data_IF_760735042225
#
_entry.id   IF_760735042225
#
_cell.length_a   1.000
_cell.length_b   1.000
_cell.length_c   1.000
_cell.angle_alpha   90.00
_cell.angle_beta   90.00
_cell.angle_gamma   90.00
#
_symmetry.space_group_name_H-M   'P 1'
#
loop_
_entity.id
_entity.type
_entity.pdbx_description
1 polymer ?
#
# COMPACT_ATOMS: atom_id res chain seq x y z
N UNK A 1 -20.30 6.59 13.80
CA UNK A 1 -18.44 6.55 12.99
C UNK A 1 -18.26 7.40 12.01
N UNK A 2 -18.94 6.76 10.80
CA UNK A 2 -18.57 7.33 9.76
C UNK A 2 -18.35 8.92 9.71
N UNK A 3 -19.31 9.34 10.48
CA UNK A 3 -18.53 11.53 10.77
C UNK A 3 -17.02 11.58 10.94
N UNK A 4 -16.90 10.53 11.85
CA UNK A 4 -15.79 11.07 12.27
C UNK A 4 -14.37 10.35 11.32
N UNK A 5 -15.01 9.05 10.31
CA UNK A 5 -13.94 8.73 9.12
C UNK A 5 -13.66 9.56 8.14
N UNK A 6 -14.52 10.96 8.15
CA UNK A 6 -14.28 11.84 7.55
C UNK A 6 -13.06 13.06 7.62
N UNK A 7 -12.25 12.76 9.06
CA UNK A 7 -11.79 13.75 9.57
C UNK A 7 -10.48 12.89 9.63
N UNK A 8 -10.35 11.62 10.15
CA UNK A 8 -9.17 10.87 10.82
C UNK A 8 -9.69 9.09 9.90
N UNK A 9 -8.58 8.47 9.39
CA UNK A 9 -8.55 7.06 9.44
C UNK A 9 -9.06 6.50 10.24
N UNK A 10 -9.71 5.35 10.11
CA UNK A 10 -10.28 4.98 11.22
C UNK A 10 -10.67 3.38 11.14
N UNK A 11 -10.20 2.23 12.02
CA UNK A 11 -9.90 1.23 11.78
C UNK A 11 -11.14 0.56 11.77
N UNK A 12 -11.50 -0.31 10.78
CA UNK A 12 -13.12 -1.40 10.27
C UNK A 12 -12.78 -2.72 10.44
N UNK A 13 -13.95 -3.35 10.80
CA UNK A 13 -13.83 -4.94 10.50
C UNK A 13 -15.30 -5.17 10.47
N UNK A 14 -15.37 -6.53 9.10
CA UNK A 14 -16.49 -6.53 8.26
C UNK A 14 -16.12 -8.28 8.56
N UNK A 15 -17.38 -8.48 9.02
CA UNK A 15 -17.79 -10.23 8.67
C UNK A 15 -19.13 -10.34 8.38
N UNK A 16 -19.36 -10.80 6.82
CA UNK A 16 -20.78 -11.13 6.23
C UNK A 16 -21.38 -12.32 7.23
N UNK A 17 -22.63 -12.12 7.39
CA UNK A 17 -23.57 -13.11 8.15
C UNK A 17 -23.99 -13.69 7.60
N UNK A 18 -25.32 -15.07 7.19
CA UNK A 18 -26.26 -15.65 5.91
C UNK A 18 -27.07 -14.47 6.17
N UNK A 19 -27.91 -13.48 6.54
CA UNK A 19 -28.36 -12.36 5.77
C UNK A 19 -27.30 -10.94 6.32
N UNK A 20 -27.59 -10.20 5.41
CA UNK A 20 -27.39 -8.61 5.93
C UNK A 20 -27.73 -8.58 6.93
N UNK A 21 -28.53 -8.83 7.93
CA UNK A 21 -29.28 -7.93 9.11
C UNK A 21 -27.99 -8.67 10.11
N UNK A 22 -27.51 -9.95 9.75
CA UNK A 22 -26.46 -10.92 10.54
C UNK A 22 -25.23 -10.32 10.75
N UNK A 23 -24.91 -9.91 9.60
CA UNK A 23 -23.32 -8.97 9.08
C UNK A 23 -22.64 -7.70 10.20
N UNK A 24 -21.92 -8.59 11.26
CA UNK A 24 -21.27 -7.58 11.43
C UNK A 24 -20.14 -6.83 10.63
N UNK A 25 -20.43 -5.01 11.28
CA UNK A 25 -19.52 -4.18 10.94
C UNK A 25 -19.08 -3.24 12.34
N UNK A 26 -17.78 -3.31 12.49
CA UNK A 26 -17.34 -3.19 13.70
C UNK A 26 -16.07 -1.70 13.14
N UNK A 27 -16.28 -0.70 13.61
CA UNK A 27 -15.65 0.64 13.73
C UNK A 27 -15.48 1.03 14.67
N UNK A 28 -13.62 1.02 14.69
CA UNK A 28 -13.54 1.79 16.44
C UNK A 28 -11.75 3.34 15.78
N UNK A 29 -11.97 4.31 16.74
CA UNK A 29 -11.17 5.06 16.35
C UNK A 29 -9.67 5.40 17.18
N UNK A 30 -9.69 4.44 18.50
CA UNK A 30 -8.94 3.27 19.39
C UNK A 30 -8.15 2.39 19.07
N UNK A 31 -9.12 1.42 18.75
CA UNK A 31 -8.46 0.27 18.73
C UNK A 31 -7.97 0.00 17.43
N UNK A 32 -6.68 -1.25 17.61
CA UNK A 32 -6.24 -1.77 15.93
C UNK A 32 -7.36 -2.43 14.79
N UNK A 33 -7.07 -2.04 13.62
CA UNK A 33 -7.30 -3.25 12.79
C UNK A 33 -7.48 -4.58 13.32
N UNK A 34 -6.37 -4.98 13.89
CA UNK A 34 -6.06 -6.54 14.24
C UNK A 34 -7.34 -6.71 15.14
N UNK A 35 -7.42 -5.94 16.39
CA UNK A 35 -8.47 -6.38 17.72
C UNK A 35 -9.32 -6.68 16.68
N UNK A 36 -10.00 -5.26 16.08
CA UNK A 36 -11.95 -5.34 15.29
C UNK A 36 -11.68 -6.56 14.52
N UNK A 37 -10.73 -6.85 13.58
CA UNK A 37 -10.89 -8.47 13.19
C UNK A 37 -10.52 -9.51 13.51
N UNK A 38 -10.21 -9.65 14.90
CA UNK A 38 -10.21 -10.65 15.93
C UNK A 38 -12.05 -10.19 16.79
N UNK A 39 -12.42 -9.02 16.75
CA UNK A 39 -13.95 -8.97 17.39
C UNK A 39 -14.27 -9.15 16.00
N UNK A 40 -14.74 -9.14 15.21
CA UNK A 40 -15.52 -9.41 13.64
C UNK A 40 -15.35 -11.14 13.58
N UNK A 41 -14.15 -11.70 14.16
CA UNK A 41 -14.71 -13.46 13.89
C UNK A 41 -15.28 -13.77 15.20
N UNK A 42 -15.13 -13.23 15.83
CA UNK A 42 -15.94 -13.68 17.24
C UNK A 42 -17.52 -13.38 17.06
N UNK A 43 -17.68 -12.43 17.20
CA UNK A 43 -18.80 -11.96 16.99
C UNK A 43 -19.82 -11.90 15.79
N UNK A 44 -18.86 -11.86 14.81
CA UNK A 44 -19.25 -12.41 13.34
C UNK A 44 -20.15 -13.50 12.97
N UNK A 45 -21.00 -13.65 12.75
CA UNK A 45 -21.69 -15.24 12.22
C UNK A 45 -20.72 -16.17 11.20
N UNK A 46 -19.96 -14.66 9.85
CA UNK A 46 -19.56 -15.56 8.98
C UNK A 46 -18.32 -16.37 9.53
N UNK A 47 -17.57 -17.16 8.35
CA UNK A 47 -16.05 -18.00 8.20
C UNK A 47 -14.89 -17.16 7.63
N UNK A 48 -16.10 -15.96 7.03
CA UNK A 48 -14.52 -15.02 6.74
C UNK A 48 -14.75 -14.10 6.94
N UNK A 49 -13.76 -12.94 7.05
CA UNK A 49 -13.95 -11.80 8.04
C UNK A 49 -12.87 -10.89 7.30
N UNK A 50 -13.07 -9.01 6.91
CA UNK A 50 -12.27 -8.70 6.46
C UNK A 50 -11.99 -7.23 7.48
N UNK A 51 -10.37 -6.77 7.65
CA UNK A 51 -10.11 -5.97 8.07
C UNK A 51 -9.27 -4.78 7.40
N UNK A 52 -9.62 -3.93 7.89
CA UNK A 52 -8.22 -2.36 7.89
C UNK A 52 -8.46 -1.60 8.06
N UNK A 53 -8.30 -0.42 7.25
CA UNK A 53 -8.80 1.04 7.69
C UNK A 53 -9.51 1.96 6.68
N UNK A 54 -10.57 2.56 7.32
CA UNK A 54 -11.54 2.96 6.59
C UNK A 54 -11.32 4.77 6.75
N UNK A 55 -11.06 5.92 5.24
CA UNK A 55 -11.17 6.52 5.17
C UNK A 55 -12.64 7.36 4.55
N UNK A 56 -13.44 8.44 5.00
CA UNK A 56 -14.87 8.59 4.16
C UNK A 56 -14.63 10.11 3.31
N UNK A 57 -14.28 9.73 2.51
CA UNK A 57 -13.98 11.15 1.30
C UNK A 57 -14.91 11.54 0.94
N UNK A 58 -15.94 12.65 1.00
CA UNK A 58 -17.28 13.03 0.38
C UNK A 58 -18.46 11.99 0.32
N UNK A 59 -19.02 11.67 -0.52
CA UNK A 59 -19.56 10.43 -1.02
C UNK A 59 -18.79 9.13 -0.89
N UNK A 60 -17.82 8.80 -1.20
CA UNK A 60 -16.37 7.52 -1.26
C UNK A 60 -16.23 7.53 0.11
N UNK A 61 -16.35 5.92 0.52
CA UNK A 61 -15.72 5.21 1.36
C UNK A 61 -14.65 4.28 1.21
N UNK A 62 -13.33 4.86 1.25
CA UNK A 62 -12.14 4.11 0.98
C UNK A 62 -11.99 3.08 1.89
N UNK A 63 -11.56 1.87 1.61
CA UNK A 63 -11.55 0.72 2.24
C UNK A 63 -9.81 0.24 1.82
N UNK A 64 -8.81 0.33 2.82
CA UNK A 64 -7.94 -0.25 2.77
C UNK A 64 -7.34 -1.32 3.39
N UNK A 65 -7.97 -2.96 3.07
CA UNK A 65 -8.03 -4.06 3.59
C UNK A 65 -6.50 -4.98 3.58
N UNK A 66 -6.05 -4.98 4.85
CA UNK A 66 -4.70 -5.76 5.48
C UNK A 66 -5.63 -7.09 4.72
N UNK A 67 -6.45 -7.35 5.17
CA UNK A 67 -7.07 -8.92 5.02
C UNK A 67 -8.44 -8.69 4.36
N UNK A 68 -8.18 -8.77 2.73
CA UNK A 68 -9.48 -8.85 1.98
C UNK A 68 -10.58 -10.29 1.96
N UNK A 69 -11.77 -9.89 1.25
CA UNK A 69 -12.61 -10.91 1.05
C UNK A 69 -13.13 -10.85 -0.27
N UNK A 70 -13.98 -11.76 -0.96
CA UNK A 70 -14.27 -11.47 -2.13
C UNK A 70 -15.49 -10.69 -2.09
N UNK A 71 -15.94 -9.86 -3.19
CA UNK A 71 -17.24 -9.02 -3.08
C UNK A 71 -17.39 -8.30 -2.18
N UNK A 72 -16.17 -7.81 -1.02
CA UNK A 72 -16.17 -6.91 0.17
C UNK A 72 -17.03 -5.46 -0.33
N UNK A 73 -16.76 -4.90 -1.49
CA UNK A 73 -17.23 -3.83 -1.74
C UNK A 73 -18.37 -3.53 -1.90
N UNK A 74 -19.03 -4.68 -2.68
CA UNK A 74 -20.32 -4.99 -3.16
C UNK A 74 -21.45 -5.03 -1.40
N UNK A 75 -20.76 -5.86 -0.61
CA UNK A 75 -21.80 -6.61 0.33
C UNK A 75 -21.96 -5.35 1.64
N UNK A 76 -20.48 -4.72 1.44
CA UNK A 76 -20.32 -3.50 2.43
C UNK A 76 -21.21 -2.56 1.65
N UNK A 77 -21.28 -2.34 0.73
CA UNK A 77 -22.40 -0.94 0.29
C UNK A 77 -23.51 -1.61 0.03
N UNK A 78 -24.43 -2.89 0.20
CA UNK A 78 -25.71 -3.24 0.49
C UNK A 78 -25.94 -3.19 2.10
N UNK A 79 -25.02 -4.07 2.69
CA UNK A 79 -25.08 -3.19 4.39
C UNK A 79 -25.45 -2.19 4.58
N UNK A 80 -24.89 -1.48 4.19
CA UNK A 80 -24.19 0.39 4.69
C UNK A 80 -25.72 0.82 3.72
N UNK A 81 -26.60 0.23 2.56
CA UNK A 81 -27.86 0.89 2.07
C UNK A 81 -28.48 0.30 2.88
N UNK A 82 -28.87 -1.27 3.81
CA UNK A 82 -29.70 -1.23 4.60
C UNK A 82 -29.81 -0.43 6.07
N UNK A 83 -28.73 0.26 6.24
CA UNK A 83 -28.23 1.37 7.20
C UNK A 83 -28.96 3.07 6.95
N UNK A 84 -29.05 2.71 5.39
CA UNK A 84 -29.42 4.39 5.09
C UNK A 84 -28.51 4.96 4.71
N UNK A 85 -27.12 4.25 4.61
CA UNK A 85 -26.12 4.98 4.18
C UNK A 85 -25.84 4.71 2.95
N UNK A 86 -26.33 5.90 1.68
CA UNK A 86 -25.83 5.49 0.35
C UNK A 86 -24.47 6.31 0.34
N UNK A 87 -23.58 5.42 0.13
CA UNK A 87 -21.88 5.88 -0.14
C UNK A 87 -21.65 5.32 -1.16
N UNK A 88 -20.48 5.57 -2.12
CA UNK A 88 -19.65 4.74 -3.08
C UNK A 88 -18.56 3.68 -2.36
N UNK A 89 -18.13 2.81 -2.67
CA UNK A 89 -17.12 1.93 -1.76
C UNK A 89 -16.00 1.79 -2.76
N UNK A 90 -14.80 2.06 -2.39
CA UNK A 90 -13.29 1.72 -2.94
C UNK A 90 -12.83 0.99 -2.21
N UNK A 91 -12.52 -0.39 -2.95
CA UNK A 91 -11.48 -1.27 -2.08
C UNK A 91 -9.92 -1.02 -2.64
N UNK A 92 -8.79 -0.56 -1.67
CA UNK A 92 -7.47 -0.84 -1.78
C UNK A 92 -7.23 -2.13 -1.36
N UNK A 93 -5.77 -2.56 -1.85
CA UNK A 93 -4.84 -3.19 -1.17
C UNK A 93 -4.03 -2.84 -0.03
N UNK A 94 -3.04 -3.73 0.54
CA UNK A 94 -2.45 -3.10 1.60
C UNK A 94 -1.00 -1.98 0.95
N UNK A 95 -1.19 -1.93 0.04
CA UNK A 95 0.09 -2.00 -1.15
C UNK A 95 -0.48 -0.35 -1.88
N UNK A 96 -2.24 0.06 -1.83
CA UNK A 96 -3.02 1.14 -2.33
C UNK A 96 -3.00 0.20 -3.78
N UNK A 97 -3.33 -0.76 -4.23
CA UNK A 97 -3.54 -1.09 -5.64
C UNK A 97 -5.20 -0.84 -5.05
N UNK A 98 -5.99 -1.27 -6.61
CA UNK A 98 -7.35 -1.29 -6.01
C UNK A 98 -7.19 -2.40 -6.95
N UNK A 99 -8.55 -2.95 -5.45
CA UNK A 99 -9.23 -4.75 -5.27
C UNK A 99 -10.42 -4.67 -6.01
N UNK A 100 -11.42 -3.96 -5.64
CA UNK A 100 -12.85 -3.75 -6.46
C UNK A 100 -13.20 -2.36 -5.74
N UNK A 101 -14.42 -1.88 -6.69
CA UNK A 101 -14.80 -0.67 -7.15
C UNK A 101 -16.29 -0.70 -7.25
N UNK A 102 -16.73 -0.57 -6.76
CA UNK A 102 -18.53 -0.25 -7.07
C UNK A 102 -19.18 1.38 -6.69
N UNK A 103 -18.78 1.68 -7.59
CA UNK A 103 -18.74 3.10 -7.66
C UNK A 103 -19.70 3.30 -8.96
N UNK A 104 -21.07 3.24 -8.65
CA UNK A 104 -22.18 4.17 -9.31
C UNK A 104 -22.29 5.81 -9.75
N UNK A 105 -22.47 6.21 -10.75
CA UNK A 105 -22.34 7.22 -10.91
C UNK A 105 -24.02 7.64 -10.30
N UNK A 106 -23.74 8.60 -9.59
CA UNK A 106 -24.99 9.11 -8.71
C UNK A 106 -24.95 10.72 -9.43
N UNK A 107 -25.93 11.31 -9.95
CA UNK A 107 -26.38 12.54 -10.82
C UNK A 107 -26.66 13.27 -9.47
N UNK A 108 -26.12 14.58 -9.39
CA UNK A 108 -26.17 15.58 -8.44
C UNK A 108 -27.53 16.29 -9.44
N UNK A 109 -28.51 16.72 -8.43
CA UNK A 109 -28.95 17.48 -8.14
C UNK A 109 -30.09 17.58 -6.76
N UNK A 110 -29.87 18.87 -6.31
CA UNK A 110 -30.87 18.86 -4.86
C UNK A 110 -32.30 19.32 -5.16
N UNK A 111 -33.15 18.93 -4.23
CA UNK A 111 -34.75 19.19 -4.24
C UNK A 111 -35.67 18.71 -5.44
N UNK A 112 -36.63 17.35 -5.15
CA UNK A 112 -38.22 17.84 -5.31
C UNK A 112 -39.04 16.59 -5.29
N UNK A 113 -39.96 16.83 -4.46
CA UNK A 113 -41.12 15.88 -3.82
C UNK A 113 -41.60 15.00 -4.78
N UNK A 114 -41.81 14.09 -3.98
CA UNK A 114 -43.85 13.38 -4.55
C UNK A 114 -43.54 12.01 -5.66
N UNK A 115 -44.00 11.15 -4.85
CA UNK A 115 -44.73 9.98 -5.26
C UNK A 115 -43.95 8.69 -6.00
N UNK A 116 -44.06 7.80 -5.32
CA UNK A 116 -45.09 6.62 -5.15
C UNK A 116 -45.30 5.68 -6.34
N UNK A 117 -44.87 4.58 -6.36
CA UNK A 117 -45.70 3.04 -4.85
C UNK A 117 -45.58 1.69 -5.64
N UNK A 118 -45.35 1.12 -4.26
CA UNK A 118 -46.10 -0.57 -4.51
C UNK A 118 -45.09 -1.63 -5.85
N UNK A 119 -44.56 -2.86 -4.87
CA UNK A 119 -44.86 -3.62 -4.24
C UNK A 119 -45.82 -5.12 -4.74
N UNK A 120 -45.87 -6.47 -4.75
CA UNK A 120 -45.34 -7.35 -4.51
C UNK A 120 -45.23 -8.40 -4.64
N UNK A 121 -44.63 -9.66 -4.12
CA UNK A 121 -44.97 -10.88 -3.40
C UNK A 121 -45.53 -12.54 -5.01
N UNK A 122 -44.24 -13.30 -5.24
CA UNK A 122 -44.50 -14.58 -4.89
C UNK A 122 -45.25 -15.49 -5.72
N UNK A 123 -44.33 -16.57 -6.21
CA UNK A 123 -45.68 -17.87 -5.23
C UNK A 123 -43.93 -19.07 -6.12
N UNK A 124 -43.36 -20.01 -5.29
CA UNK A 124 -43.30 -22.08 -6.16
C UNK A 124 -44.14 -22.43 -5.86
N UNK A 125 -44.62 -23.97 -5.94
CA UNK A 125 -43.43 -24.82 -5.88
C UNK A 125 -43.27 -25.65 -6.55
N UNK A 126 -42.39 -27.24 -6.74
CA UNK A 126 -41.88 -28.58 -7.59
C UNK A 126 -42.74 -29.58 -7.99
N UNK A 127 -42.35 -31.04 -8.10
CA UNK A 127 -41.35 -31.26 -8.41
C UNK A 127 -41.46 -32.89 -9.31
N UNK A 128 -40.88 -33.40 -9.96
CA UNK A 128 -40.72 -34.35 -10.33
C UNK A 128 -40.33 -35.09 -11.24
N UNK A 129 -39.35 -36.08 -11.46
CA UNK A 129 -38.83 -37.86 -11.85
C UNK A 129 -37.50 -37.78 -12.88
N UNK A 130 -37.20 -38.64 -12.78
CA UNK A 130 -35.94 -39.40 -13.58
C UNK A 130 -36.07 -40.90 -13.54
N UNK A 131 -35.48 -41.66 -14.05
CA UNK A 131 -34.10 -41.94 -14.93
C UNK A 131 -34.55 -42.66 -16.58
N UNK A 132 -33.21 -42.44 -17.23
CA UNK A 132 -32.76 -43.80 -18.67
C UNK A 132 -33.43 -44.21 -19.62
N UNK A 133 -32.81 -44.53 -20.50
CA UNK A 133 -31.47 -44.32 -21.15
C UNK A 133 -30.71 -43.90 -22.24
N UNK A 134 -29.07 -44.33 -22.36
CA UNK A 134 -28.64 -43.38 -23.41
C UNK A 134 -28.91 -43.20 -25.09
N UNK A 135 -28.05 -42.66 -26.19
CA UNK A 135 -28.27 -43.00 -27.83
C UNK A 135 -26.82 -41.59 -27.52
N UNK A 136 -26.22 -41.50 -28.27
CA UNK A 136 -24.85 -41.37 -28.66
C UNK A 136 -24.63 -39.74 -29.11
N UNK A 137 -23.55 -38.76 -29.15
CA UNK A 137 -23.50 -37.69 -29.57
C UNK A 137 -23.40 -37.73 -30.81
N UNK A 138 -23.88 -36.28 -31.24
CA UNK A 138 -23.41 -35.75 -32.47
C UNK A 138 -23.99 -35.34 -33.50
N UNK A 139 -25.51 -35.92 -34.17
CA UNK A 139 -26.15 -35.20 -35.31
C UNK A 139 -27.43 -35.11 -34.77
N UNK A 140 -27.51 -33.67 -35.38
CA UNK A 140 -28.78 -32.91 -35.67
C UNK A 140 -28.91 -32.75 -36.62
N UNK A 141 -28.43 -33.34 -38.09
CA UNK A 141 -28.86 -33.28 -39.35
C UNK A 141 -30.43 -33.94 -39.85
N UNK A 142 -31.16 -34.06 -39.03
CA UNK A 142 -32.64 -34.70 -38.98
C UNK A 142 -33.23 -33.52 -38.10
N UNK A 143 -33.54 -32.15 -38.05
CA UNK A 143 -34.55 -31.58 -38.23
C UNK A 143 -35.59 -31.88 -39.21
N UNK A 144 -36.86 -31.99 -38.72
CA UNK A 144 -37.98 -32.13 -39.89
C UNK A 144 -38.36 -30.67 -40.19
N UNK A 145 -38.51 -31.04 -41.20
CA UNK A 145 -38.70 -29.67 -42.31
C UNK A 145 -39.55 -28.57 -41.73
N UNK A 146 -40.65 -28.45 -40.87
CA UNK A 146 -42.05 -28.03 -39.85
C UNK A 146 -41.41 -26.88 -38.93
N UNK A 147 -40.27 -26.54 -38.35
CA UNK A 147 -39.49 -25.67 -37.81
C UNK A 147 -39.55 -24.98 -38.42
N UNK A 148 -39.70 -23.23 -37.66
CA UNK A 148 -39.37 -21.85 -37.99
C UNK A 148 -37.89 -21.27 -37.95
N UNK A 149 -38.18 -20.92 -39.04
CA UNK A 149 -36.67 -20.35 -39.89
C UNK A 149 -35.89 -20.07 -38.91
N UNK A 150 -36.12 -19.84 -37.32
CA UNK A 150 -34.90 -19.13 -36.50
C UNK A 150 -34.72 -20.32 -36.11
N UNK A 151 -34.86 -21.65 -35.73
CA UNK A 151 -34.28 -22.58 -35.49
C UNK A 151 -33.07 -23.41 -36.25
N UNK A 152 -33.68 -23.16 -37.74
CA UNK A 152 -32.46 -24.10 -38.57
C UNK A 152 -31.23 -22.64 -38.52
N UNK A 153 -31.84 -21.84 -38.52
CA UNK A 153 -30.32 -20.38 -38.55
C UNK A 153 -29.71 -20.95 -37.42
N UNK A 154 -30.05 -21.11 -35.86
CA UNK A 154 -29.67 -21.74 -35.21
C UNK A 154 -28.95 -22.49 -35.05
N UNK A 155 -29.30 -24.24 -35.23
CA UNK A 155 -28.51 -24.47 -35.83
C UNK A 155 -27.35 -24.68 -36.63
N UNK A 156 -27.49 -24.26 -38.42
CA UNK A 156 -26.34 -23.80 -39.20
C UNK A 156 -24.95 -23.13 -38.53
N UNK A 157 -25.80 -22.23 -37.34
CA UNK A 157 -24.45 -21.21 -36.73
C UNK A 157 -23.91 -21.98 -36.08
N UNK A 158 -24.35 -23.01 -35.06
CA UNK A 158 -23.65 -24.10 -33.84
C UNK A 158 -22.99 -24.99 -34.84
N UNK A 159 -23.22 -25.76 -35.78
CA UNK A 159 -22.17 -26.53 -36.82
C UNK A 159 -21.33 -25.76 -37.69
N UNK A 160 -21.59 -24.29 -37.51
CA UNK A 160 -20.25 -23.42 -38.11
C UNK A 160 -19.28 -23.38 -37.15
N UNK A 161 -19.77 -23.26 -35.94
CA UNK A 161 -18.41 -23.13 -34.67
C UNK A 161 -17.86 -24.16 -34.33
N UNK A 162 -18.69 -25.62 -34.11
CA UNK A 162 -18.13 -26.87 -34.20
C UNK A 162 -16.52 -26.92 -34.53
N UNK A 163 -15.82 -26.85 -35.56
CA UNK A 163 -14.50 -26.57 -36.13
C UNK A 163 -14.09 -25.71 -35.45
N UNK A 164 -14.37 -24.60 -35.52
CA UNK A 164 -13.54 -23.82 -34.41
C UNK A 164 -13.18 -24.27 -33.08
N UNK A 165 -14.51 -24.59 -32.16
CA UNK A 165 -13.83 -25.16 -30.92
C UNK A 165 -13.09 -26.69 -30.80
N UNK A 166 -13.19 -26.89 -31.62
CA UNK A 166 -12.12 -28.58 -32.09
C UNK A 166 -10.50 -28.07 -32.38
N UNK A 167 -10.64 -27.15 -33.06
CA UNK A 167 -9.11 -26.05 -32.92
C UNK A 167 -8.52 -25.41 -31.90
N UNK A 168 -9.58 -25.37 -30.89
CA UNK A 168 -9.30 -24.41 -29.38
C UNK A 168 -8.24 -25.38 -28.85
N UNK A 169 -7.05 -25.07 -28.17
CA UNK A 169 -6.42 -25.37 -26.58
C UNK A 169 -7.31 -25.96 -25.80
N UNK A 170 -7.43 -27.77 -25.35
CA UNK A 170 -7.30 -28.35 -24.49
C UNK A 170 -7.80 -27.99 -23.08
N UNK A 171 -7.38 -26.88 -22.83
CA UNK A 171 -7.47 -25.95 -21.58
C UNK A 171 -8.92 -25.32 -21.47
N UNK A 172 -9.70 -24.80 -22.70
CA UNK A 172 -10.59 -24.12 -23.45
C UNK A 172 -11.84 -25.18 -23.71
N UNK A 173 -11.20 -26.40 -23.97
CA UNK A 173 -12.17 -27.21 -25.18
C UNK A 173 -13.46 -28.00 -24.35
N UNK A 174 -12.83 -28.08 -22.94
CA UNK A 174 -14.23 -28.93 -22.30
C UNK A 174 -14.93 -28.05 -21.82
N UNK A 175 -14.80 -26.45 -21.86
CA UNK A 175 -16.03 -25.35 -21.42
C UNK A 175 -16.71 -25.22 -22.78
N UNK A 176 -15.52 -25.14 -23.77
CA UNK A 176 -16.95 -24.94 -25.14
C UNK A 176 -17.70 -25.82 -25.77
N UNK A 177 -17.25 -27.26 -25.00
CA UNK A 177 -17.89 -28.26 -25.59
C UNK A 177 -19.06 -28.31 -24.81
N UNK A 178 -19.05 -28.32 -23.66
CA UNK A 178 -20.41 -27.92 -22.82
C UNK A 178 -21.09 -27.41 -23.31
N UNK A 179 -20.81 -26.04 -22.96
CA UNK A 179 -21.52 -25.11 -23.73
C UNK A 179 -22.49 -25.43 -25.08
N UNK A 180 -21.49 -25.58 -26.02
CA UNK A 180 -21.99 -26.18 -27.32
C UNK A 180 -23.37 -27.28 -26.84
N UNK A 181 -23.34 -28.33 -26.11
CA UNK A 181 -24.07 -29.23 -26.05
C UNK A 181 -25.29 -28.58 -24.89
N UNK A 182 -25.26 -27.86 -24.27
CA UNK A 182 -26.45 -27.00 -23.51
C UNK A 182 -27.32 -26.23 -24.67
N UNK A 183 -26.63 -25.64 -25.22
CA UNK A 183 -27.40 -25.06 -26.83
C UNK A 183 -28.08 -26.43 -28.04
N UNK A 184 -27.82 -26.94 -28.15
CA UNK A 184 -28.29 -28.15 -28.57
C UNK A 184 -29.47 -28.43 -27.86
N UNK A 185 -29.13 -28.87 -26.70
CA UNK A 185 -30.27 -29.32 -25.92
C UNK A 185 -31.33 -28.26 -25.45
N UNK A 186 -31.01 -26.46 -25.59
CA UNK A 186 -32.30 -25.65 -25.34
C UNK A 186 -32.71 -25.63 -27.02
N UNK A 187 -32.24 -26.22 -28.15
CA UNK A 187 -32.77 -26.11 -29.19
C UNK A 187 -33.69 -27.43 -29.32
N UNK A 188 -33.03 -28.50 -28.57
CA UNK A 188 -34.04 -29.73 -28.84
C UNK A 188 -35.64 -29.32 -27.89
N UNK A 189 -34.99 -28.45 -26.63
CA UNK A 189 -36.55 -28.07 -25.71
C UNK A 189 -37.17 -26.85 -26.28
N UNK A 190 -37.01 -26.23 -27.65
CA UNK A 190 -37.91 -25.33 -28.19
C UNK A 190 -37.39 -23.92 -27.47
N UNK A 191 -36.63 -23.92 -26.71
CA UNK A 191 -35.81 -22.66 -25.87
C UNK A 191 -35.18 -21.79 -26.86
N UNK A 192 -35.86 -20.82 -27.60
CA UNK A 192 -34.94 -20.28 -28.63
C UNK A 192 -34.21 -19.31 -28.25
N UNK A 193 -34.99 -18.37 -27.55
CA UNK A 193 -34.37 -17.18 -27.06
C UNK A 193 -32.77 -17.45 -26.12
N UNK A 194 -33.29 -18.15 -25.34
CA UNK A 194 -32.01 -18.57 -24.58
C UNK A 194 -30.97 -19.07 -25.81
N UNK A 195 -31.16 -20.23 -26.43
CA UNK A 195 -30.19 -20.93 -27.28
C UNK A 195 -29.01 -19.90 -28.04
N UNK A 196 -30.65 -18.73 -28.85
CA UNK A 196 -29.51 -17.54 -29.31
C UNK A 196 -28.79 -16.82 -28.08
N UNK A 197 -28.88 -16.26 -27.21
CA UNK A 197 -28.50 -15.74 -26.30
C UNK A 197 -27.19 -16.30 -25.89
N UNK A 198 -26.89 -18.04 -25.74
CA UNK A 198 -26.48 -18.96 -25.16
C UNK A 198 -25.23 -18.76 -26.71
N UNK A 199 -25.48 -19.08 -27.40
CA UNK A 199 -24.94 -18.80 -29.01
C UNK A 199 -23.84 -17.31 -29.45
N UNK A 200 -24.60 -16.37 -29.43
CA UNK A 200 -24.06 -15.42 -28.67
C UNK A 200 -22.59 -14.89 -28.10
N UNK A 201 -22.48 -15.65 -26.89
CA UNK A 201 -21.93 -15.39 -25.88
C UNK A 201 -20.42 -16.89 -26.22
N UNK A 202 -21.11 -17.79 -26.95
CA UNK A 202 -20.04 -19.00 -27.54
C UNK A 202 -19.03 -18.12 -28.69
N UNK A 203 -20.22 -17.76 -29.64
CA UNK A 203 -19.62 -17.03 -30.29
C UNK A 203 -18.19 -15.69 -30.01
N UNK A 204 -18.67 -15.10 -29.17
CA UNK A 204 -17.81 -14.14 -28.51
C UNK A 204 -16.87 -14.49 -27.71
N UNK A 205 -17.28 -15.53 -27.50
CA UNK A 205 -16.17 -16.42 -26.10
C UNK A 205 -15.02 -16.91 -27.17
N UNK A 206 -15.08 -17.56 -28.78
CA UNK A 206 -14.66 -18.40 -29.74
C UNK A 206 -13.41 -17.00 -30.29
N UNK A 207 -14.09 -15.83 -30.21
CA UNK A 207 -13.45 -14.88 -31.03
C UNK A 207 -12.55 -14.03 -29.86
N UNK A 208 -13.03 -14.10 -28.77
CA UNK A 208 -11.63 -13.73 -27.78
C UNK A 208 -10.89 -14.46 -27.34
N UNK A 209 -10.79 -16.14 -27.56
CA UNK A 209 -10.19 -16.70 -27.48
C UNK A 209 -8.81 -17.03 -29.04
N UNK A 210 -9.73 -17.00 -29.81
CA UNK A 210 -8.62 -17.02 -31.40
C UNK A 210 -8.51 -15.59 -30.95
N UNK A 211 -8.58 -14.39 -30.76
CA UNK A 211 -8.05 -12.89 -30.59
C UNK A 211 -6.78 -13.09 -29.69
N UNK A 212 -6.59 -14.28 -28.66
CA UNK A 212 -5.81 -14.28 -27.62
C UNK A 212 -4.75 -15.40 -28.37
N UNK A 213 -5.13 -16.27 -29.31
CA UNK A 213 -4.28 -16.88 -30.17
C UNK A 213 -3.73 -16.52 -31.18
N UNK A 214 -4.20 -15.69 -31.79
CA UNK A 214 -3.86 -15.05 -33.07
C UNK A 214 -2.92 -13.39 -32.56
N UNK A 215 -3.09 -13.25 -31.66
CA UNK A 215 -2.87 -11.76 -31.26
C UNK A 215 -0.74 -11.87 -31.02
N UNK A 216 -0.58 -13.28 -31.06
CA UNK A 216 0.54 -13.74 -31.24
C UNK A 216 1.69 -13.34 -32.59
N UNK A 217 1.16 -12.76 -33.27
CA UNK A 217 1.42 -12.82 -34.92
C UNK A 217 0.97 -11.26 -35.78
N UNK A 218 1.79 -9.97 -36.06
CA UNK A 218 2.18 -9.68 -36.77
C UNK A 218 1.20 -7.78 -36.29
N UNK A 219 1.95 -7.41 -35.14
CA UNK A 219 2.82 -5.98 -35.46
C UNK A 219 3.81 -6.46 -34.92
N UNK A 220 5.01 -4.95 -34.61
CA UNK A 220 6.09 -4.81 -33.60
C UNK A 220 5.53 -4.86 -32.15
N UNK A 221 4.80 -5.54 -31.34
CA UNK A 221 4.45 -5.87 -29.92
C UNK A 221 4.79 -4.32 -29.25
N UNK A 222 4.38 -3.78 -28.47
CA UNK A 222 4.88 -2.58 -27.58
C UNK A 222 5.72 -2.91 -26.59
N UNK A 223 5.16 -4.38 -26.34
CA UNK A 223 6.12 -5.14 -25.30
C UNK A 223 7.07 -4.93 -26.08
N UNK A 224 7.60 -5.79 -26.43
CA UNK A 224 8.76 -5.78 -27.86
C UNK A 224 9.79 -4.36 -27.59
N UNK A 225 9.26 -3.35 -27.82
CA UNK A 225 9.97 -1.87 -27.44
C UNK A 225 10.36 -1.70 -26.49
N UNK A 226 9.66 -1.93 -25.32
CA UNK A 226 9.54 -1.97 -23.85
C UNK A 226 11.20 -2.66 -23.34
N UNK A 227 10.90 -3.98 -23.93
CA UNK A 227 11.53 -4.51 -23.27
C UNK A 227 13.00 -4.58 -23.91
N UNK A 228 13.21 -4.46 -25.13
CA UNK A 228 14.62 -4.11 -25.68
C UNK A 228 15.31 -2.53 -24.81
N UNK A 229 14.35 -1.54 -24.08
CA UNK A 229 14.94 -0.28 -23.67
C UNK A 229 14.94 -1.15 -21.85
N UNK A 230 13.90 -1.69 -21.60
CA UNK A 230 14.43 -2.48 -20.02
C UNK A 230 15.60 -3.15 -20.10
N UNK A 231 15.76 -4.59 -21.52
CA UNK A 231 17.08 -5.51 -20.83
C UNK A 231 18.85 -4.52 -21.30
N UNK A 232 18.52 -3.37 -21.90
CA UNK A 232 19.65 -2.98 -21.64
C UNK A 232 20.22 -2.58 -20.48
N UNK A 233 19.13 -1.99 -19.51
CA UNK A 233 19.48 -1.45 -18.35
C UNK A 233 19.74 -2.32 -17.03
N UNK A 234 18.90 -3.60 -17.77
CA UNK A 234 19.13 -4.90 -16.57
C UNK A 234 20.52 -5.55 -16.86
N UNK A 235 20.72 -5.81 -18.13
CA UNK A 235 22.09 -6.34 -18.55
C UNK A 235 23.40 -5.41 -17.59
N UNK A 236 23.38 -4.40 -17.42
CA UNK A 236 24.33 -3.85 -16.37
C UNK A 236 23.77 -3.95 -14.82
N UNK A 237 22.87 -3.84 -14.77
CA UNK A 237 22.40 -3.76 -13.25
C UNK A 237 22.18 -5.04 -12.16
N UNK A 238 21.89 -6.09 -13.47
CA UNK A 238 21.80 -7.81 -12.33
C UNK A 238 23.49 -8.01 -12.52
N UNK A 239 24.47 -7.89 -13.05
CA UNK A 239 25.22 -8.07 -12.36
C UNK A 239 26.23 -7.30 -11.24
N UNK A 240 25.42 -6.28 -11.37
CA UNK A 240 26.57 -5.14 -10.35
C UNK A 240 25.63 -5.17 -8.65
N UNK A 241 24.39 -5.94 -9.39
CA UNK A 241 23.89 -6.13 -7.66
C UNK A 241 24.55 -7.49 -7.22
N UNK A 242 24.53 -8.71 -8.17
CA UNK A 242 24.96 -10.08 -7.86
C UNK A 242 26.53 -9.33 -7.36
N UNK A 243 27.48 -8.36 -7.68
CA UNK A 243 28.82 -7.79 -7.04
C UNK A 243 28.12 -7.04 -5.93
N UNK A 244 27.11 -6.38 -5.79
CA UNK A 244 27.00 -5.95 -4.43
C UNK A 244 26.34 -6.29 -3.18
N UNK A 245 25.96 -7.45 -3.32
CA UNK A 245 25.31 -8.62 -2.01
C UNK A 245 23.90 -8.46 -2.13
N UNK A 246 23.32 -9.27 -2.97
CA UNK A 246 21.73 -9.47 -2.72
C UNK A 246 21.67 -10.48 -1.92
N UNK A 247 20.31 -10.39 -1.11
CA UNK A 247 19.61 -11.21 -0.47
C UNK A 247 19.26 -12.78 -0.93
N UNK A 248 19.34 -12.56 -2.01
CA UNK A 248 19.27 -14.39 -2.60
C UNK A 248 19.78 -14.06 -3.91
N UNK A 249 20.89 -13.93 -4.51
CA UNK A 249 22.22 -14.04 -5.79
C UNK A 249 21.28 -15.30 -6.63
N UNK A 250 20.89 -16.42 -6.12
CA UNK A 250 20.54 -17.73 -7.12
C UNK A 250 19.35 -17.45 -7.69
N UNK A 251 18.42 -16.98 -6.80
CA UNK A 251 16.58 -16.09 -7.28
C UNK A 251 16.83 -15.41 -8.21
N UNK A 252 17.86 -13.89 -8.21
CA UNK A 252 18.06 -13.29 -8.94
C UNK A 252 18.33 -13.31 -10.37
N UNK A 253 19.60 -14.85 -10.35
CA UNK A 253 19.95 -15.58 -11.60
C UNK A 253 18.85 -16.08 -12.31
N UNK A 254 18.01 -16.81 -11.35
CA UNK A 254 17.36 -17.85 -12.11
C UNK A 254 16.32 -16.87 -13.05
N UNK A 255 15.22 -15.68 -12.47
CA UNK A 255 14.08 -14.85 -12.92
C UNK A 255 14.80 -14.31 -13.68
N UNK A 256 16.18 -13.75 -14.18
CA UNK A 256 16.81 -12.88 -14.76
C UNK A 256 16.89 -14.21 -16.23
N UNK A 257 17.52 -15.32 -16.13
CA UNK A 257 17.53 -16.44 -16.99
C UNK A 257 16.02 -16.70 -17.63
N UNK A 258 15.20 -16.73 -16.55
CA UNK A 258 13.87 -17.03 -17.22
C UNK A 258 13.60 -15.43 -17.95
N UNK A 259 13.58 -14.32 -17.80
CA UNK A 259 12.91 -13.22 -18.42
C UNK A 259 14.00 -13.57 -19.79
N UNK A 260 15.24 -13.74 -20.01
CA UNK A 260 15.70 -13.58 -21.26
C UNK A 260 15.01 -14.76 -22.22
N UNK A 261 14.88 -15.97 -21.69
CA UNK A 261 13.83 -16.92 -21.86
C UNK A 261 12.70 -16.93 -22.65
N UNK A 262 11.98 -16.02 -22.28
CA UNK A 262 10.77 -15.61 -22.48
C UNK A 262 10.81 -14.76 -23.53
N UNK A 263 11.80 -13.74 -23.30
CA UNK A 263 11.85 -13.06 -24.73
C UNK A 263 12.42 -13.05 -25.75
N UNK A 264 13.66 -14.89 -25.61
CA UNK A 264 13.81 -15.51 -26.96
C UNK A 264 12.91 -16.18 -27.30
N UNK A 265 11.83 -16.75 -26.53
CA UNK A 265 10.30 -17.10 -26.93
C UNK A 265 9.37 -16.33 -28.02
N UNK A 266 9.65 -15.06 -27.80
CA UNK A 266 8.70 -13.71 -28.32
C UNK A 266 7.71 -13.91 -27.46
N UNK A 267 8.06 -14.13 -26.40
CA UNK A 267 6.49 -13.65 -25.10
C UNK A 267 7.59 -12.92 -23.98
N UNK A 268 7.27 -11.56 -24.57
CA UNK A 268 7.73 -9.82 -24.32
C UNK A 268 7.16 -9.71 -22.65
N UNK A 269 5.57 -9.73 -23.13
CA UNK A 269 4.94 -9.45 -21.81
C UNK A 269 5.18 -10.53 -20.65
N UNK A 270 5.89 -11.60 -20.73
CA UNK A 270 6.14 -12.67 -19.33
C UNK A 270 7.96 -11.77 -19.22
N UNK A 271 8.29 -11.86 -20.22
CA UNK A 271 9.47 -11.05 -19.90
C UNK A 271 9.60 -9.60 -18.99
N UNK A 272 8.64 -9.12 -19.31
CA UNK A 272 8.55 -8.07 -18.55
C UNK A 272 7.92 -7.71 -17.03
N UNK A 273 6.99 -8.91 -17.05
CA UNK A 273 6.81 -9.14 -15.46
C UNK A 273 7.83 -9.66 -14.95
N UNK A 274 8.54 -10.38 -15.46
CA UNK A 274 9.95 -10.78 -15.00
C UNK A 274 11.09 -10.48 -14.80
N UNK A 275 10.80 -8.90 -15.49
CA UNK A 275 12.03 -7.84 -14.93
C UNK A 275 11.37 -7.00 -14.40
N UNK A 276 10.24 -6.79 -13.71
CA UNK A 276 9.76 -6.12 -12.50
C UNK A 276 9.79 -6.81 -11.37
N UNK A 277 9.52 -8.08 -11.51
CA UNK A 277 10.05 -8.90 -10.64
C UNK A 277 11.61 -9.09 -10.17
N UNK A 278 12.77 -8.75 -11.03
CA UNK A 278 14.01 -8.36 -10.51
C UNK A 278 14.48 -7.32 -9.91
N UNK A 279 13.34 -6.05 -10.14
CA UNK A 279 13.38 -5.02 -9.10
C UNK A 279 13.32 -5.09 -7.69
N UNK A 280 13.09 -6.26 -7.58
CA UNK A 280 12.70 -6.16 -5.26
C UNK A 280 13.77 -7.07 -5.17
N UNK A 281 14.44 -7.38 -6.27
CA UNK A 281 15.30 -9.00 -5.91
C UNK A 281 16.79 -8.06 -5.85
N UNK A 282 17.07 -7.25 -6.52
CA UNK A 282 18.14 -6.49 -6.85
C UNK A 282 18.18 -5.26 -5.77
N UNK A 283 17.24 -5.19 -4.59
CA UNK A 283 17.41 -4.35 -3.66
C UNK A 283 18.56 -5.21 -2.72
N UNK A 284 19.46 -4.44 -2.38
CA UNK A 284 20.80 -4.63 -1.68
C UNK A 284 20.25 -5.52 -0.78
N UNK A 285 21.29 -6.47 0.07
CA UNK A 285 20.66 -6.81 1.38
C UNK A 285 20.46 -5.82 1.97
N UNK A 286 19.05 -5.65 2.71
CA UNK A 286 18.63 -4.59 3.90
C UNK A 286 19.91 -5.03 5.12
N UNK A 287 20.95 -4.02 5.30
CA UNK A 287 21.40 -4.25 6.65
C UNK A 287 19.96 -4.53 7.77
N UNK A 288 20.33 -5.33 8.54
CA UNK A 288 19.03 -5.36 9.59
C UNK A 288 18.52 -4.04 9.99
N UNK A 289 17.65 -3.54 9.85
CA UNK A 289 16.60 -2.52 9.87
C UNK A 289 16.99 -1.74 11.06
N UNK A 290 17.65 -0.64 11.20
CA UNK A 290 17.76 -0.31 12.19
C UNK A 290 16.63 0.26 12.75
N UNK A 291 16.08 0.11 14.33
CA UNK A 291 14.81 0.26 14.85
C UNK A 291 14.77 1.70 14.49
N UNK A 292 13.34 1.90 14.22
CA UNK A 292 12.53 3.37 13.90
C UNK A 292 12.45 4.24 15.15
N UNK A 293 14.01 5.39 14.83
CA UNK A 293 14.11 6.16 15.71
C UNK A 293 12.35 6.87 15.99
N UNK A 294 11.76 7.00 17.35
CA UNK A 294 10.69 7.20 16.67
C UNK A 294 10.55 8.84 17.05
N UNK A 295 9.66 10.24 16.55
CA UNK A 295 9.87 11.46 16.08
C UNK A 295 10.26 12.00 17.91
N UNK A 296 9.42 10.83 18.81
CA UNK A 296 9.75 11.48 20.39
C UNK A 296 11.13 10.84 20.53
N UNK A 297 11.84 10.49 20.20
CA UNK A 297 13.38 10.45 20.42
C UNK A 297 13.87 11.59 20.02
N UNK A 298 13.79 12.24 19.05
CA UNK A 298 14.10 13.23 18.14
C UNK A 298 13.83 14.93 19.49
N UNK A 299 12.87 14.37 19.42
CA UNK A 299 12.19 16.07 20.63
C UNK A 299 12.80 15.59 22.21
N UNK A 300 12.75 14.66 22.39
CA UNK A 300 13.86 14.07 23.76
C UNK A 300 15.29 14.35 23.68
N UNK A 301 15.34 14.07 22.31
CA UNK A 301 17.02 14.68 22.42
C UNK A 301 17.48 16.25 22.51
N UNK A 302 16.30 16.88 21.52
CA UNK A 302 16.14 18.31 21.64
C UNK A 302 16.33 18.68 22.92
N UNK A 303 15.06 17.83 23.93
CA UNK A 303 15.32 18.88 25.15
C UNK A 303 16.34 18.65 26.35
N UNK A 304 17.10 17.33 25.78
CA UNK A 304 18.43 16.86 26.70
C UNK A 304 19.54 18.39 26.34
N UNK A 305 19.27 18.67 24.91
CA UNK A 305 20.44 19.84 24.45
C UNK A 305 20.01 21.06 25.01
N UNK A 306 18.61 21.37 25.27
CA UNK A 306 18.26 22.51 25.48
C UNK A 306 18.66 22.67 26.79
N UNK A 307 18.22 21.97 28.19
CA UNK A 307 18.62 21.79 29.56
C UNK A 307 20.27 21.52 29.31
N UNK A 308 21.03 20.77 28.60
CA UNK A 308 22.42 20.63 28.74
C UNK A 308 22.64 22.48 28.65
N UNK A 309 22.24 22.99 27.38
CA UNK A 309 22.85 24.77 27.11
C UNK A 309 22.31 25.59 28.72
N UNK A 310 21.60 24.98 29.31
CA UNK A 310 20.70 25.65 30.24
C UNK A 310 21.63 25.65 31.58
N UNK A 311 22.06 24.44 31.63
CA UNK A 311 23.21 24.09 33.07
C UNK A 311 24.71 24.49 32.30
N UNK A 312 24.80 24.85 31.31
CA UNK A 312 26.17 25.08 30.93
C UNK A 312 26.42 26.81 30.94
N UNK A 313 25.16 27.47 31.22
CA UNK A 313 25.07 28.89 31.22
C UNK A 313 24.88 28.84 32.44
N UNK A 314 24.01 28.20 33.32
CA UNK A 314 24.62 28.58 34.55
C UNK A 314 25.39 28.00 35.93
N UNK A 315 26.41 27.34 35.03
CA UNK A 315 27.88 27.06 34.86
C UNK A 315 28.76 28.17 35.09
N UNK A 316 29.05 28.89 34.20
CA UNK A 316 29.39 29.59 33.63
C UNK A 316 29.25 30.93 34.62
N UNK A 317 27.72 31.52 35.02
CA UNK A 317 27.23 32.30 35.60
C UNK A 317 28.16 32.24 37.24
N UNK A 318 28.00 30.79 37.43
CA UNK A 318 28.62 30.63 39.07
C UNK A 318 29.90 30.86 39.00
N UNK A 319 30.51 30.44 37.54
CA UNK A 319 32.39 30.65 37.45
C UNK A 319 32.23 32.32 37.79
N UNK A 320 32.14 33.15 36.90
CA UNK A 320 31.78 34.52 37.20
C UNK A 320 31.63 35.18 38.26
N UNK A 321 30.73 34.60 39.20
CA UNK A 321 30.37 35.31 40.25
C UNK A 321 31.70 34.83 41.40
N UNK A 322 31.87 33.29 41.28
CA UNK A 322 32.98 32.81 41.62
C UNK A 322 34.62 33.92 41.90
N UNK A 323 34.49 34.24 40.40
CA UNK A 323 35.59 34.88 40.18
C UNK A 323 35.70 36.21 40.82
N UNK A 324 34.63 37.31 40.90
CA UNK A 324 34.26 38.37 41.09
C UNK A 324 34.55 38.41 42.58
N UNK A 325 33.68 37.16 43.11
CA UNK A 325 33.70 37.23 44.84
C UNK A 325 35.35 36.98 45.31
N UNK A 326 36.03 36.96 44.69
CA UNK A 326 37.48 36.51 45.07
C UNK A 326 38.76 37.32 44.69
N UNK A 327 37.76 38.16 44.26
CA UNK A 327 39.03 39.24 43.69
C UNK A 327 38.28 40.40 43.93
N UNK A 328 37.29 40.24 45.13
CA UNK A 328 36.43 41.76 45.05
C UNK A 328 37.40 42.56 46.22
N UNK A 329 38.77 42.73 46.52
CA UNK A 329 39.42 43.38 46.91
C UNK A 329 41.07 43.45 46.06
N UNK A 330 40.68 43.01 44.72
CA UNK A 330 42.20 43.32 43.85
C UNK A 330 42.24 44.55 43.37
N UNK A 331 42.82 45.36 42.76
CA UNK A 331 43.07 47.06 42.25
C UNK A 331 42.43 46.63 40.96
N UNK A 332 41.84 45.40 40.55
CA UNK A 332 42.30 45.51 39.08
C UNK A 332 40.53 44.95 38.87
N UNK A 333 39.70 44.96 39.77
CA UNK A 333 38.41 43.89 39.82
C UNK A 333 37.31 44.19 39.23
N UNK A 334 37.41 45.90 38.39
CA UNK A 334 36.79 46.61 37.38
C UNK A 334 37.09 45.20 35.92
N UNK A 335 38.02 45.36 35.68
CA UNK A 335 38.66 44.74 34.72
C UNK A 335 38.78 43.24 34.52
N UNK A 336 38.78 42.58 35.84
CA UNK A 336 38.25 41.30 35.78
C UNK A 336 37.16 40.95 35.60
N UNK A 337 35.82 41.35 36.22
CA UNK A 337 34.41 41.48 36.15
C UNK A 337 33.92 41.67 34.53
N UNK A 338 34.62 42.53 34.19
CA UNK A 338 34.51 42.85 32.65
C UNK A 338 35.11 41.39 31.63
N UNK A 339 36.16 40.64 31.93
CA UNK A 339 36.55 39.45 31.47
C UNK A 339 35.61 38.77 31.93
N UNK A 340 35.56 37.97 33.12
CA UNK A 340 34.51 37.60 33.54
C UNK A 340 33.17 37.29 32.61
N UNK A 341 32.54 38.60 32.11
CA UNK A 341 31.25 38.58 31.40
C UNK A 341 31.62 38.09 30.03
N UNK A 342 32.61 38.69 29.20
CA UNK A 342 32.77 37.91 27.73
C UNK A 342 33.47 36.93 28.01
N UNK A 343 33.72 36.11 29.08
CA UNK A 343 33.35 34.51 29.13
C UNK A 343 32.06 33.98 28.54
N UNK A 344 30.66 34.81 29.21
CA UNK A 344 29.58 34.38 28.54
C UNK A 344 29.17 35.19 27.30
N UNK A 345 30.30 35.65 26.52
CA UNK A 345 29.78 35.57 25.06
C UNK A 345 30.40 34.64 23.81
N UNK A 346 31.32 33.70 25.25
CA UNK A 346 31.84 32.36 23.85
C UNK A 346 30.90 31.54 24.31
N UNK A 347 29.87 31.92 24.80
CA UNK A 347 28.49 30.80 24.81
C UNK A 347 27.73 30.99 23.86
N UNK A 348 27.74 31.74 23.05
CA UNK A 348 26.84 32.25 22.07
C UNK A 348 27.13 31.75 20.84
N UNK A 349 28.24 31.15 21.08
CA UNK A 349 28.50 29.78 19.46
C UNK A 349 27.71 28.99 19.49
N UNK A 350 27.11 27.88 20.73
CA UNK A 350 26.30 27.33 20.80
C UNK A 350 24.93 27.78 20.90
N UNK A 351 24.52 28.47 19.37
CA UNK A 351 23.05 28.64 18.54
C UNK A 351 22.19 27.42 18.49
N UNK A 352 21.42 28.09 17.95
CA UNK A 352 19.86 27.29 17.74
C UNK A 352 19.54 26.16 16.60
N UNK A 353 21.14 26.20 15.88
CA UNK A 353 20.88 25.24 14.45
C UNK A 353 20.36 24.13 14.80
N UNK A 354 21.29 23.58 15.66
CA UNK A 354 21.37 22.01 16.49
C UNK A 354 19.82 21.71 17.21
N UNK A 355 18.92 22.71 17.56
CA UNK A 355 17.15 22.82 17.76
C UNK A 355 16.65 22.63 16.65
N UNK A 356 16.54 24.01 15.99
CA UNK A 356 16.26 24.16 14.39
C UNK A 356 15.89 22.41 13.50
N UNK A 357 17.30 21.57 13.53
CA UNK A 357 17.38 20.60 12.43
C UNK A 357 17.01 19.41 13.41
N UNK A 358 16.55 19.50 14.93
CA UNK A 358 15.89 18.68 15.10
C UNK A 358 14.62 18.61 15.24
N UNK A 359 14.03 19.94 15.27
CA UNK A 359 12.60 20.10 14.89
C UNK A 359 12.17 19.70 13.45
N UNK A 360 13.21 20.30 12.45
CA UNK A 360 12.61 19.82 11.19
C UNK A 360 12.74 18.20 10.82
N UNK A 361 13.61 17.53 11.19
CA UNK A 361 13.69 16.35 11.75
C UNK A 361 12.95 15.43 12.03
N UNK A 362 11.49 16.08 12.89
CA UNK A 362 10.70 15.15 13.43
C UNK A 362 9.25 15.94 12.82
N UNK A 363 9.40 16.51 12.04
CA UNK A 363 8.55 16.82 11.14
C UNK A 363 8.47 16.76 9.65
N UNK A 364 9.94 16.08 8.73
CA UNK A 364 10.03 15.51 7.61
C UNK A 364 10.00 14.16 7.73
N UNK A 365 9.13 13.38 6.27
CA UNK A 365 8.59 11.97 5.96
C UNK A 365 10.00 11.07 6.26
N UNK A 366 9.78 10.21 6.46
CA UNK A 366 11.20 9.54 6.21
C UNK A 366 11.74 9.21 4.79
N UNK A 367 12.85 9.34 4.67
CA UNK A 367 13.29 9.55 2.92
C UNK A 367 14.39 9.97 3.09
N UNK A 368 15.23 10.31 1.93
CA UNK A 368 16.24 10.82 1.26
C UNK A 368 16.21 11.96 2.32
N UNK A 369 15.41 13.58 1.86
CA UNK A 369 15.18 14.69 3.04
C UNK A 369 15.91 14.52 4.31
N UNK A 370 14.70 13.45 5.09
CA UNK A 370 15.24 13.57 6.72
C UNK A 370 16.69 13.22 6.71
N UNK A 371 17.15 11.64 6.01
CA UNK A 371 18.40 11.58 6.16
C UNK A 371 19.32 12.61 5.94
N UNK A 372 19.18 13.65 4.89
CA UNK A 372 19.94 15.25 4.82
C UNK A 372 19.86 15.77 5.72
N UNK A 373 18.40 15.71 6.39
CA UNK A 373 18.69 16.82 7.70
C UNK A 373 19.83 16.00 9.13
N UNK A 374 19.39 14.49 9.22
CA UNK A 374 20.10 13.79 10.03
C UNK A 374 21.89 13.91 9.71
N UNK A 375 22.33 14.48 8.63
CA UNK A 375 23.39 14.46 8.03
C UNK A 375 23.83 16.03 8.86
N UNK A 376 23.31 17.08 8.12
CA UNK A 376 23.40 18.43 8.89
C UNK A 376 23.40 18.58 10.22
N UNK A 377 22.75 17.44 11.64
CA UNK A 377 22.73 17.68 12.63
C UNK A 377 23.98 17.47 13.00
N UNK A 378 24.39 16.19 12.54
CA UNK A 378 25.56 15.57 12.64
C UNK A 378 26.94 16.72 12.63
N UNK A 379 27.18 17.38 11.29
CA UNK A 379 27.96 18.44 11.23
C UNK A 379 28.24 19.47 12.19
N UNK A 380 27.00 20.21 12.56
CA UNK A 380 26.55 20.79 13.57
C UNK A 380 27.36 20.52 15.10
N UNK A 381 26.82 19.29 15.53
CA UNK A 381 27.49 18.67 16.63
C UNK A 381 28.91 18.56 16.31
N UNK A 382 29.28 18.20 15.18
CA UNK A 382 30.97 17.99 15.07
C UNK A 382 31.68 20.11 15.13
N UNK A 383 31.09 20.73 14.55
CA UNK A 383 31.24 22.01 14.71
C UNK A 383 30.99 22.15 16.12
N UNK A 384 30.14 22.08 17.04
CA UNK A 384 30.07 22.68 18.64
C UNK A 384 31.02 21.49 19.71
N UNK A 385 31.13 20.62 19.00
CA UNK A 385 32.61 19.89 19.54
C UNK A 385 33.52 20.49 19.87
N UNK A 386 34.19 20.47 18.24
CA UNK A 386 35.37 21.57 18.10
C UNK A 386 35.22 23.03 18.85
N UNK A 387 34.48 23.63 19.03
CA UNK A 387 34.27 24.83 19.87
C UNK A 387 35.13 24.24 21.19
N UNK A 388 34.39 23.21 22.07
CA UNK A 388 34.48 22.60 23.21
C UNK A 388 35.79 21.95 23.65
N UNK A 389 36.53 21.85 22.56
CA UNK A 389 37.82 21.36 22.41
C UNK A 389 38.90 22.54 21.93
N UNK A 390 38.46 24.29 22.07
CA UNK A 390 39.05 25.21 22.37
C UNK A 390 39.61 24.96 23.68
N UNK A 391 41.01 25.92 23.95
CA UNK A 391 42.05 26.43 25.43
C UNK A 391 40.52 26.83 26.06
N UNK A 392 39.86 27.48 25.84
CA UNK A 392 38.60 28.43 26.26
C UNK A 392 38.01 27.67 27.22
N UNK A 393 37.45 26.54 26.68
CA UNK A 393 36.71 25.63 27.38
C UNK A 393 37.15 24.54 28.51
N UNK A 394 38.73 24.33 28.10
CA UNK A 394 39.27 23.05 29.09
C UNK A 394 39.23 24.15 30.57
N UNK A 395 40.71 25.58 29.77
CA UNK A 395 40.86 26.64 31.35
C UNK A 395 39.15 26.97 31.62
N UNK A 396 37.94 27.00 31.21
CA UNK A 396 36.81 26.93 32.54
C UNK A 396 36.60 25.41 33.02
N UNK A 397 36.71 24.83 32.78
CA UNK A 397 36.69 23.19 33.53
C UNK A 397 37.42 23.44 34.71
N UNK A 398 38.62 23.44 34.38
CA UNK A 398 40.27 23.05 35.19
C UNK A 398 40.38 24.44 35.59
N UNK A 399 39.08 25.67 36.11
CA UNK A 399 39.42 26.47 36.91
C UNK A 399 40.11 26.78 38.16
N UNK A 400 40.55 27.54 38.70
CA UNK A 400 41.22 27.49 39.93
C UNK A 400 40.38 28.14 41.26
N UNK A 401 39.22 28.75 40.46
CA UNK A 401 37.97 29.12 41.25
C UNK A 401 37.01 28.84 41.77
N UNK A 402 35.90 27.75 40.96
CA UNK A 402 35.22 26.42 41.70
C UNK A 402 34.95 25.42 40.65
N UNK A 403 34.31 24.59 41.10
CA UNK A 403 34.33 23.57 40.24
C UNK A 403 32.89 23.39 39.17
N UNK A 404 33.44 23.35 38.32
CA UNK A 404 32.35 23.54 36.76
C UNK A 404 32.66 22.37 36.23
N UNK A 405 31.70 21.97 35.00
CA UNK A 405 31.71 20.79 34.39
C UNK A 405 31.09 21.23 33.42
N UNK A 406 31.02 22.59 32.70
CA UNK A 406 30.70 23.20 31.02
C UNK A 406 30.79 22.12 30.39
N UNK A 407 32.10 22.17 29.94
CA UNK A 407 32.35 21.45 29.01
C UNK A 407 32.02 19.48 28.91
N UNK A 408 32.26 19.45 29.54
CA UNK A 408 31.61 17.75 30.26
C UNK A 408 30.71 17.71 29.85
N UNK A 409 29.79 18.64 30.69
CA UNK A 409 27.83 18.38 30.49
C UNK A 409 27.45 18.66 28.95
N UNK A 410 28.44 19.43 28.53
CA UNK A 410 27.86 19.79 26.60
C UNK A 410 28.19 18.14 25.87
N UNK A 411 29.29 17.53 26.01
CA UNK A 411 29.94 16.87 25.64
C UNK A 411 28.95 15.80 25.68
N UNK A 412 28.44 15.63 26.92
CA UNK A 412 27.75 13.92 27.51
C UNK A 412 26.47 13.95 26.57
N UNK A 413 26.00 15.66 26.50
CA UNK A 413 24.59 15.94 26.22
C UNK A 413 24.46 15.64 24.37
N UNK A 414 25.30 16.11 24.08
CA UNK A 414 25.93 16.11 22.50
C UNK A 414 26.12 14.97 21.79
N UNK A 415 26.70 13.77 22.86
CA UNK A 415 27.16 12.38 22.66
C UNK A 415 25.67 11.49 22.56
N UNK A 416 24.36 11.80 23.49
CA UNK A 416 23.42 11.56 23.29
C UNK A 416 22.21 11.56 22.42
N UNK A 417 22.48 13.11 22.24
CA UNK A 417 22.03 13.59 20.40
C UNK A 417 22.51 12.70 19.24
N UNK A 418 23.64 12.46 19.11
CA UNK A 418 24.34 12.05 18.33
C UNK A 418 24.07 10.86 18.04
N UNK A 419 24.15 9.85 19.65
CA UNK A 419 23.20 8.59 18.99
C UNK A 419 22.15 8.44 18.80
N UNK A 420 20.96 9.63 18.84
CA UNK A 420 19.73 9.21 18.35
C UNK A 420 19.74 9.55 16.94
N UNK A 421 20.79 10.62 16.19
CA UNK A 421 20.76 10.43 14.70
C UNK A 421 21.10 9.28 14.28
N UNK A 422 22.51 8.16 14.94
CA UNK A 422 22.68 7.53 14.31
C UNK A 422 21.59 6.16 13.92
#
# INVERSE_FOLDING_TARGET
>A
MLKKARKQPIAFAFSPGKSEEDSYLGMDHRKPAKMLGKDAKEQGEGNKHAFGTAVLDGKLLILTCEREMPSLAKRLKKYLGTQKVKVNVQVLDASGNLLEEDVEDLPDDPEMDADEADDETTATPAPGAAPEPAAAPGDISQVPADRPAVTRMLVERLNALRPKIEATPASFAEKLVAAQNGIVDQIRKGDIEQAKTNLARLEQTLSRVAAAQNGAASAEPAASAQWKKIVGQLQSDVPAALAGGVADPARLRAVWDFAQGKAAAGDFEAALRAADALTPLMAPLAAPAAPKVSTVAFQRSRIVWLDAKRKMKSELDKLAAAIAAQTADDEDKAEIALIAEEMLAEFDQFDERLEDLLDEITSAEEGPARVALRKRAHAVIGQYLQVLDSPFFRAVDDNPFTSVAVASTARQSLGTVQKTLA
#
